data_IF_269869045214
#
_entry.id   IF_269869045214
#
_cell.length_a   1.000
_cell.length_b   1.000
_cell.length_c   1.000
_cell.angle_alpha   90.00
_cell.angle_beta   90.00
_cell.angle_gamma   90.00
#
_symmetry.space_group_name_H-M   'P 1'
#
loop_
_entity.id
_entity.type
_entity.pdbx_description
1 polymer ?
#
# COMPACT_ATOMS: atom_id res chain seq x y z
N UNK A 1 -28.09 -9.01 -28.33
CA UNK A 1 -27.57 -7.94 -27.32
C UNK A 1 -27.10 -9.15 -26.06
N UNK A 2 -25.24 -9.18 -26.66
CA UNK A 2 -24.99 -9.76 -25.64
C UNK A 2 -23.89 -8.90 -24.54
N UNK A 3 -25.00 -8.97 -23.40
CA UNK A 3 -24.49 -8.39 -22.10
C UNK A 3 -23.29 -9.47 -21.63
N UNK A 4 -22.40 -8.84 -21.98
CA UNK A 4 -20.96 -9.24 -21.39
C UNK A 4 -21.12 -8.36 -20.53
N UNK A 5 -21.19 -8.79 -19.62
CA UNK A 5 -20.43 -8.49 -18.16
C UNK A 5 -19.39 -8.27 -18.19
N UNK A 6 -18.06 -7.37 -18.59
CA UNK A 6 -17.18 -7.38 -18.64
C UNK A 6 -16.66 -7.35 -17.22
N UNK A 7 -16.20 -8.50 -16.17
CA UNK A 7 -16.18 -8.94 -15.27
C UNK A 7 -14.94 -7.59 -14.45
N UNK A 8 -15.57 -6.96 -13.49
CA UNK A 8 -14.83 -6.10 -13.06
C UNK A 8 -13.78 -6.74 -12.29
N UNK A 9 -12.19 -6.09 -12.05
CA UNK A 9 -11.45 -5.87 -12.06
C UNK A 9 -11.57 -6.39 -10.43
N UNK A 10 -10.59 -7.06 -9.75
CA UNK A 10 -10.81 -7.06 -7.88
C UNK A 10 -9.49 -6.42 -7.67
N UNK A 11 -9.73 -5.32 -6.68
CA UNK A 11 -8.52 -4.63 -5.79
C UNK A 11 -8.59 -4.78 -4.29
N UNK A 12 -7.25 -5.41 -4.20
CA UNK A 12 -7.00 -5.54 -2.43
C UNK A 12 -6.23 -4.52 -2.40
N UNK A 13 -6.33 -3.93 -1.45
CA UNK A 13 -6.32 -3.06 -0.61
C UNK A 13 -5.55 -2.80 0.53
N UNK A 14 -4.07 -3.28 1.00
CA UNK A 14 -3.68 -3.15 2.83
C UNK A 14 -3.76 -2.15 3.68
N UNK A 15 -4.10 -1.84 4.11
CA UNK A 15 -3.66 -0.40 5.27
C UNK A 15 -4.74 0.82 4.75
N UNK A 16 -6.31 -0.11 4.50
CA UNK A 16 -7.26 0.42 3.76
C UNK A 16 -7.96 1.83 4.46
N UNK A 17 -7.74 1.84 5.69
CA UNK A 17 -8.76 2.83 6.89
C UNK A 17 -7.97 4.37 6.81
N UNK A 18 -7.42 4.38 6.68
CA UNK A 18 -7.20 6.06 6.10
C UNK A 18 -5.86 6.37 4.96
N UNK A 19 -5.41 7.58 4.96
CA UNK A 19 -4.29 7.92 3.95
C UNK A 19 -4.46 7.47 2.41
N UNK A 20 -3.10 7.11 1.65
CA UNK A 20 -2.99 6.57 0.70
C UNK A 20 -4.42 5.16 0.30
N UNK A 21 -4.12 4.54 1.01
CA UNK A 21 -5.13 3.23 1.30
C UNK A 21 -6.28 3.61 0.84
N UNK A 22 -7.38 4.17 1.39
CA UNK A 22 -8.53 4.80 1.88
C UNK A 22 -9.11 5.96 0.39
N UNK A 23 -7.86 6.76 -0.04
CA UNK A 23 -7.68 7.15 -1.19
C UNK A 23 -7.89 6.37 -2.64
N UNK A 24 -6.60 5.41 -2.77
CA UNK A 24 -7.36 4.49 -3.82
C UNK A 24 -8.02 3.89 -3.78
N UNK A 25 -8.89 3.18 -2.97
CA UNK A 25 -10.10 2.16 -2.59
C UNK A 25 -11.21 3.42 -3.60
N UNK A 26 -11.44 4.29 -3.27
CA UNK A 26 -12.31 5.50 -3.67
C UNK A 26 -11.64 5.69 -5.44
N UNK A 27 -10.55 6.21 -5.61
CA UNK A 27 -10.19 6.10 -6.96
C UNK A 27 -10.33 4.61 -7.76
N UNK A 28 -9.63 3.92 -7.26
CA UNK A 28 -10.07 2.21 -8.23
C UNK A 28 -11.43 2.20 -8.26
N UNK A 29 -12.41 2.64 -7.20
CA UNK A 29 -14.16 2.18 -7.06
C UNK A 29 -14.42 3.21 -8.31
N UNK A 30 -14.31 4.43 -8.29
CA UNK A 30 -15.09 5.37 -9.00
C UNK A 30 -14.22 4.82 -10.72
N UNK A 31 -13.07 3.99 -10.57
CA UNK A 31 -13.02 3.82 -12.38
C UNK A 31 -13.76 2.17 -12.17
N UNK A 32 -14.34 2.27 -11.66
CA UNK A 32 -14.98 0.60 -12.13
C UNK A 32 -14.71 -0.84 -11.56
N UNK A 33 -13.74 -0.46 -10.87
CA UNK A 33 -12.95 -2.05 -9.46
C UNK A 33 -13.98 -2.15 -8.42
N UNK A 34 -13.86 -3.53 -8.11
CA UNK A 34 -14.78 -3.89 -6.96
C UNK A 34 -13.26 -4.19 -5.95
N UNK A 35 -13.37 -3.75 -5.07
CA UNK A 35 -12.07 -3.24 -3.86
C UNK A 35 -12.91 -3.95 -2.51
N UNK A 36 -11.63 -4.65 -1.73
CA UNK A 36 -11.54 -5.25 -0.55
C UNK A 36 -10.65 -4.39 -0.06
N UNK A 37 -11.44 -4.14 0.97
CA UNK A 37 -10.66 -3.32 2.21
C UNK A 37 -9.69 -4.35 2.95
N UNK A 38 -8.54 -4.37 3.39
CA UNK A 38 -7.72 -4.51 4.55
C UNK A 38 -7.53 -3.72 5.41
N UNK A 39 -7.69 -4.06 6.54
CA UNK A 39 -6.80 -3.00 7.77
C UNK A 39 -7.57 -3.72 8.84
N UNK A 40 -6.95 -2.98 10.50
CA UNK A 40 -7.35 -3.44 11.59
C UNK A 40 -8.35 -2.33 12.10
N UNK A 41 -8.70 -1.71 11.70
CA UNK A 41 -9.72 -0.45 12.45
C UNK A 41 -11.41 -0.73 11.44
N UNK A 42 -11.53 -1.88 11.98
CA UNK A 42 -12.74 -2.36 11.13
C UNK A 42 -14.07 -1.38 10.91
N UNK A 43 -14.18 -0.32 11.93
CA UNK A 43 -15.05 0.83 12.52
C UNK A 43 -14.90 1.82 10.70
N UNK A 44 -13.64 1.75 10.75
CA UNK A 44 -12.91 2.80 9.59
C UNK A 44 -13.36 2.08 8.14
N UNK A 45 -12.85 0.90 8.24
CA UNK A 45 -13.17 0.11 6.49
C UNK A 45 -14.93 -0.63 6.66
N UNK A 46 -15.07 -0.30 7.44
CA UNK A 46 -16.93 -0.40 7.36
C UNK A 46 -17.69 1.09 6.84
N UNK A 47 -17.07 1.70 7.36
CA UNK A 47 -17.54 3.21 7.37
C UNK A 47 -17.32 3.82 5.84
N UNK A 48 -16.43 2.95 5.22
CA UNK A 48 -15.32 3.39 3.98
C UNK A 48 -16.29 2.53 2.84
N UNK A 49 -16.54 0.84 3.25
CA UNK A 49 -17.20 -0.04 2.14
C UNK A 49 -18.65 0.33 2.16
N UNK A 50 -19.39 1.11 3.40
CA UNK A 50 -20.96 1.85 3.05
C UNK A 50 -20.87 2.92 2.08
N UNK A 51 -19.83 3.74 2.01
CA UNK A 51 -19.29 5.55 1.82
C UNK A 51 -19.67 4.38 -0.26
N UNK A 52 -18.83 3.60 -0.45
CA UNK A 52 -18.47 2.73 -1.84
C UNK A 52 -19.75 2.00 -2.03
N UNK A 53 -20.45 1.51 -1.28
CA UNK A 53 -21.69 0.55 -1.33
C UNK A 53 -21.15 -0.54 -2.33
N UNK A 54 -21.83 -1.24 -2.74
CA UNK A 54 -21.31 -2.65 -3.98
C UNK A 54 -20.15 -2.98 -4.93
N UNK A 55 -19.68 -1.80 -4.56
CA UNK A 55 -17.86 -1.95 -5.15
C UNK A 55 -17.07 -2.21 -3.66
N UNK A 56 -17.55 -2.29 -2.64
CA UNK A 56 -16.70 -1.98 -1.94
C UNK A 56 -16.66 -4.31 -0.79
N UNK A 57 -15.90 -4.24 0.11
CA UNK A 57 -15.93 -5.14 0.89
C UNK A 57 -15.23 -4.76 2.05
N UNK A 58 -15.65 -4.80 3.25
CA UNK A 58 -14.36 -4.96 4.91
C UNK A 58 -14.08 -5.99 4.87
N UNK A 59 -12.62 -6.17 5.34
CA UNK A 59 -12.16 -6.90 6.14
C UNK A 59 -11.21 -7.00 7.34
N UNK A 60 -11.34 -7.56 7.78
CA UNK A 60 -10.17 -7.21 9.09
C UNK A 60 -9.27 -8.34 8.67
N UNK A 61 -8.01 -7.58 8.98
CA UNK A 61 -6.78 -8.14 8.12
C UNK A 61 -5.79 -7.48 9.13
N UNK A 62 -4.83 -7.95 9.86
CA UNK A 62 -3.29 -7.40 10.33
C UNK A 62 -2.27 -8.23 8.91
N UNK A 63 -1.62 -7.26 8.30
CA UNK A 63 -0.92 -8.14 7.43
C UNK A 63 0.57 -8.76 7.89
N UNK A 64 0.54 -8.44 9.61
CA UNK A 64 1.70 -9.45 10.21
C UNK A 64 1.20 -10.63 10.26
N UNK A 65 -0.50 -11.34 10.53
CA UNK A 65 -0.99 -12.18 10.63
C UNK A 65 -1.15 -12.87 9.55
N UNK A 66 -0.62 -14.12 9.00
CA UNK A 66 -0.66 -15.10 7.64
C UNK A 66 -1.81 -16.03 7.86
N UNK A 67 -2.96 -16.57 8.85
CA UNK A 67 -3.84 -16.90 9.12
C UNK A 67 -5.20 -15.89 9.07
N UNK A 68 -5.09 -14.78 9.15
CA UNK A 68 -5.77 -13.84 9.11
C UNK A 68 -5.74 -13.42 7.37
N UNK A 69 -4.70 -13.01 7.05
CA UNK A 69 -4.60 -12.98 5.57
C UNK A 69 -5.26 -14.14 4.78
N UNK A 70 -4.57 -15.64 4.65
CA UNK A 70 -5.44 -16.48 4.27
C UNK A 70 -6.74 -16.61 3.93
N UNK A 71 -7.70 -16.34 5.56
CA UNK A 71 -9.17 -16.25 5.55
C UNK A 71 -9.30 -15.07 4.57
N UNK A 72 -8.62 -13.80 4.30
CA UNK A 72 -9.10 -12.62 3.60
C UNK A 72 -8.86 -13.16 2.43
N UNK A 73 -7.88 -14.05 2.04
CA UNK A 73 -7.96 -14.12 0.54
C UNK A 73 -9.19 -15.10 -0.15
N UNK A 74 -9.22 -16.18 1.15
CA UNK A 74 -10.34 -16.91 0.86
C UNK A 74 -11.70 -16.57 0.72
N UNK A 75 -12.30 -14.95 1.44
CA UNK A 75 -13.08 -14.26 1.51
C UNK A 75 -13.19 -13.40 0.07
N UNK A 76 -11.96 -13.11 -0.70
CA UNK A 76 -11.77 -12.19 -1.62
C UNK A 76 -12.58 -13.50 -2.96
N UNK A 77 -11.69 -14.32 -2.68
CA UNK A 77 -12.52 -15.40 -3.82
C UNK A 77 -13.60 -15.50 -3.65
N UNK A 78 -14.29 -15.89 -2.50
CA UNK A 78 -15.57 -16.39 -2.69
C UNK A 78 -16.58 -15.54 -3.04
N UNK A 79 -16.44 -14.02 -2.45
CA UNK A 79 -17.47 -12.83 -2.87
C UNK A 79 -17.30 -11.99 -3.68
N UNK A 80 -15.90 -11.99 -4.19
CA UNK A 80 -15.31 -11.32 -5.38
C UNK A 80 -15.09 -11.85 -6.71
N UNK A 81 -14.58 -13.35 -6.71
CA UNK A 81 -13.73 -14.18 -7.88
C UNK A 81 -12.63 -14.11 -8.06
N UNK A 82 -11.59 -13.83 -6.91
CA UNK A 82 -10.03 -13.21 -6.97
C UNK A 82 -9.86 -12.04 -6.81
N UNK A 83 -8.12 -11.90 -6.82
CA UNK A 83 -7.81 -11.02 -6.64
C UNK A 83 -7.01 -10.49 -8.36
N UNK A 84 -7.40 -9.53 -9.05
CA UNK A 84 -6.82 -8.80 -10.03
C UNK A 84 -5.39 -7.77 -9.77
N UNK A 85 -5.94 -7.20 -8.37
CA UNK A 85 -4.96 -6.10 -8.04
C UNK A 85 -4.82 -6.20 -6.89
N UNK A 86 -3.24 -6.21 -6.49
CA UNK A 86 -2.54 -5.81 -5.06
C UNK A 86 -2.05 -4.68 -4.43
N UNK A 87 -2.53 -3.90 -3.62
CA UNK A 87 -2.08 -2.36 -3.16
C UNK A 87 -1.55 -2.98 -1.79
N UNK A 88 -0.12 -3.39 -2.01
CA UNK A 88 0.68 -3.64 -0.58
C UNK A 88 0.79 -2.10 0.03
N UNK A 89 0.10 -1.16 0.83
CA UNK A 89 0.03 -0.01 1.45
C UNK A 89 -0.12 -0.40 3.10
N UNK A 90 -0.56 -1.16 3.55
CA UNK A 90 -0.01 -1.11 4.72
C UNK A 90 1.32 -0.86 5.30
N UNK A 91 1.91 0.27 6.14
CA UNK A 91 2.68 0.62 6.75
C UNK A 91 2.86 1.57 8.12
N UNK A 92 4.20 1.85 8.67
CA UNK A 92 4.35 2.36 9.90
C UNK A 92 5.45 3.45 9.74
N UNK A 93 5.83 4.66 10.25
CA UNK A 93 6.97 5.32 10.05
C UNK A 93 6.91 5.70 11.41
N UNK A 94 8.00 4.77 12.27
CA UNK A 94 8.28 5.26 13.54
C UNK A 94 9.94 5.97 13.92
N UNK A 95 10.20 6.86 13.44
CA UNK A 95 11.34 7.50 13.76
C UNK A 95 11.56 7.90 14.47
N UNK A 96 13.25 7.85 15.22
CA UNK A 96 13.75 8.60 16.06
C UNK A 96 15.37 7.96 15.96
N UNK A 97 16.15 8.79 17.19
CA UNK A 97 17.18 8.38 17.26
C UNK A 97 17.21 6.79 17.63
N UNK A 98 18.86 6.63 17.05
CA UNK A 98 19.22 4.94 17.15
C UNK A 98 19.13 4.51 18.39
N UNK A 99 18.27 3.72 19.64
CA UNK A 99 18.18 3.58 20.56
C UNK A 99 17.53 2.19 21.08
N UNK A 100 18.11 1.69 22.21
CA UNK A 100 17.85 0.23 22.50
C UNK A 100 16.10 0.53 22.89
N UNK A 101 16.06 1.71 23.47
CA UNK A 101 14.24 1.73 24.06
C UNK A 101 13.81 1.83 22.63
N UNK A 102 13.67 2.04 21.40
CA UNK A 102 13.16 1.78 20.05
C UNK A 102 12.98 0.29 19.40
N UNK A 103 14.19 -0.30 20.01
CA UNK A 103 13.60 -1.82 19.46
C UNK A 103 12.41 -2.51 19.09
N UNK A 104 11.37 -2.68 19.84
CA UNK A 104 9.57 -2.73 19.49
C UNK A 104 9.31 -2.00 18.26
N UNK A 105 9.83 -0.18 18.05
CA UNK A 105 9.58 -0.21 16.83
C UNK A 105 9.79 -1.01 15.33
N UNK A 106 11.02 -0.88 15.60
CA UNK A 106 12.21 -1.19 14.72
C UNK A 106 11.79 -2.57 14.20
N UNK A 107 10.89 -3.55 14.96
CA UNK A 107 11.08 -4.46 14.80
C UNK A 107 9.36 -4.46 14.33
N UNK A 108 8.47 -3.68 14.58
CA UNK A 108 7.65 -3.31 13.81
C UNK A 108 6.84 -2.78 12.45
N UNK A 109 8.43 -1.74 12.38
CA UNK A 109 8.62 -1.66 11.15
C UNK A 109 8.70 -2.52 10.12
N UNK A 110 10.04 -3.95 10.36
CA UNK A 110 10.42 -4.63 9.45
C UNK A 110 9.25 -5.35 9.43
N UNK A 111 8.32 -5.77 10.86
CA UNK A 111 7.10 -6.63 10.27
C UNK A 111 6.27 -6.49 9.44
N UNK A 112 5.57 -4.84 9.63
CA UNK A 112 4.29 -4.54 8.68
C UNK A 112 4.66 -4.11 7.54
N UNK A 113 5.71 -3.00 7.43
CA UNK A 113 6.56 -2.39 6.08
C UNK A 113 6.99 -3.56 4.56
N UNK A 114 7.63 -4.66 5.83
CA UNK A 114 8.40 -5.60 4.67
C UNK A 114 7.79 -6.97 4.48
N UNK A 115 7.89 -7.35 5.79
CA UNK A 115 7.40 -8.65 5.64
C UNK A 115 5.64 -8.83 5.36
N UNK A 116 4.76 -7.92 6.10
CA UNK A 116 3.76 -7.97 5.80
C UNK A 116 3.81 -7.72 4.38
N UNK A 117 4.12 -7.15 3.55
CA UNK A 117 3.90 -6.78 1.95
C UNK A 117 4.50 -8.30 1.34
N UNK A 118 5.25 -8.97 1.32
CA UNK A 118 5.75 -10.31 1.37
C UNK A 118 4.45 -11.41 1.52
N UNK A 119 4.30 -11.44 2.91
CA UNK A 119 3.22 -12.17 3.12
C UNK A 119 2.29 -11.92 2.22
N UNK A 120 1.67 -10.64 2.51
CA UNK A 120 0.33 -10.53 1.57
C UNK A 120 0.21 -10.94 0.47
N UNK A 121 1.55 -10.28 -0.60
CA UNK A 121 1.76 -10.68 -2.18
C UNK A 121 1.71 -12.53 -1.91
N UNK A 122 2.59 -13.35 -0.96
CA UNK A 122 2.34 -14.67 -1.41
C UNK A 122 0.83 -15.37 -1.13
N UNK A 123 0.10 -15.00 -0.18
CA UNK A 123 -1.26 -15.33 0.46
C UNK A 123 -1.83 -15.01 -1.00
N UNK A 124 -1.94 -13.99 -1.73
CA UNK A 124 -2.57 -13.49 -2.68
C UNK A 124 -2.37 -14.26 -4.46
N UNK A 125 -0.89 -14.50 -4.51
CA UNK A 125 -0.19 -14.54 -5.80
C UNK A 125 -0.87 -15.73 -7.04
N UNK A 126 -1.53 -16.75 -6.43
CA UNK A 126 -2.08 -17.37 -7.33
C UNK A 126 -3.58 -16.49 -8.17
N UNK A 127 -4.18 -16.24 -7.17
CA UNK A 127 -5.32 -15.06 -7.64
C UNK A 127 -4.98 -13.75 -8.75
N UNK A 128 -3.43 -13.13 -8.34
CA UNK A 128 -3.39 -12.45 -9.31
C UNK A 128 -2.39 -13.19 -10.44
N UNK A 129 -2.12 -14.43 -10.22
CA UNK A 129 -1.36 -15.02 -11.99
C UNK A 129 -2.34 -15.46 -12.26
N UNK A 130 -3.86 -15.84 -12.20
CA UNK A 130 -4.90 -16.61 -13.03
C UNK A 130 -5.84 -15.44 -13.60
N UNK A 131 -5.40 -14.19 -13.42
CA UNK A 131 -5.98 -13.34 -14.81
C UNK A 131 -5.37 -11.80 -15.13
N UNK A 132 -3.80 -12.24 -15.39
CA UNK A 132 -2.87 -11.64 -15.16
C UNK A 132 -2.76 -10.03 -14.43
N UNK A 133 -2.26 -10.23 -12.98
CA UNK A 133 -2.36 -9.45 -12.03
C UNK A 133 -1.19 -8.33 -12.01
N UNK A 134 -1.86 -7.11 -11.03
CA UNK A 134 -1.33 -6.08 -10.86
C UNK A 134 -0.55 -6.45 -8.93
N UNK A 135 0.60 -5.95 -8.78
CA UNK A 135 0.98 -5.65 -7.67
C UNK A 135 1.71 -4.46 -7.57
N UNK A 136 1.26 -3.90 -6.39
CA UNK A 136 1.84 -2.01 -6.41
C UNK A 136 1.92 -1.71 -4.90
N UNK A 137 3.53 -1.78 -4.67
CA UNK A 137 4.03 -1.50 -3.23
C UNK A 137 4.33 -0.35 -2.89
N UNK A 138 3.75 0.43 -2.14
CA UNK A 138 3.96 1.49 -1.82
C UNK A 138 5.23 1.99 -0.52
N UNK A 139 6.48 2.15 -1.60
CA UNK A 139 7.64 2.58 -0.92
C UNK A 139 7.88 4.02 -0.58
N UNK A 140 8.79 4.88 -0.49
CA UNK A 140 8.85 5.53 0.20
C UNK A 140 10.11 7.08 -1.07
N UNK A 141 10.65 7.97 -0.92
CA UNK A 141 11.62 8.31 -1.15
C UNK A 141 12.88 7.82 -0.16
N UNK A 142 12.28 7.44 1.00
CA UNK A 142 13.31 6.69 1.97
C UNK A 142 13.57 5.20 1.26
N UNK A 143 13.40 4.73 0.49
CA UNK A 143 14.21 3.62 -0.52
C UNK A 143 14.97 4.24 -1.02
N UNK A 144 14.92 5.19 -1.61
CA UNK A 144 16.31 5.70 -2.28
C UNK A 144 17.42 6.52 -1.40
N UNK A 145 17.06 7.28 -0.14
CA UNK A 145 18.37 7.69 0.30
C UNK A 145 17.29 7.45 2.22
N UNK A 146 18.57 7.74 2.90
CA UNK A 146 18.55 7.57 4.68
C UNK A 146 19.32 8.73 5.25
N UNK A 147 18.48 9.28 6.38
CA UNK A 147 18.61 10.25 7.26
C UNK A 147 19.48 9.63 8.47
N UNK A 148 19.61 10.31 9.26
CA UNK A 148 19.96 9.99 11.05
C UNK A 148 17.90 10.42 11.19
N UNK A 149 17.89 9.12 12.20
CA UNK A 149 16.31 9.16 12.85
C UNK A 149 16.06 8.54 11.86
N UNK A 150 15.98 8.18 10.65
CA UNK A 150 14.87 7.20 9.95
C UNK A 150 15.79 5.95 9.45
N UNK A 151 16.85 5.67 10.07
CA UNK A 151 17.41 4.13 9.18
C UNK A 151 16.96 3.06 9.28
N UNK A 152 16.29 2.38 10.44
CA UNK A 152 15.41 1.14 10.10
C UNK A 152 14.14 1.30 9.27
N UNK A 153 13.67 2.54 9.26
CA UNK A 153 12.06 2.90 8.35
C UNK A 153 12.66 2.75 6.62
N UNK A 154 13.81 3.61 6.21
CA UNK A 154 14.31 3.10 5.14
C UNK A 154 14.96 2.39 4.91
N UNK A 155 15.79 0.99 5.50
CA UNK A 155 16.05 -0.24 5.75
C UNK A 155 15.07 -0.93 5.12
N UNK A 156 13.25 -0.75 5.84
CA UNK A 156 12.55 -1.37 5.13
C UNK A 156 12.27 -0.87 3.98
N UNK A 157 12.22 -0.15 3.47
CA UNK A 157 11.89 0.71 2.12
C UNK A 157 12.55 0.32 1.32
N UNK A 158 13.83 0.40 1.23
CA UNK A 158 15.12 -0.35 0.72
C UNK A 158 14.99 -2.29 0.14
N UNK A 159 14.59 -2.81 1.39
CA UNK A 159 14.20 -4.16 1.27
C UNK A 159 13.29 -4.07 0.27
N UNK A 160 12.45 -3.41 0.44
CA UNK A 160 11.04 -3.18 -0.16
C UNK A 160 10.82 -3.15 -1.61
N UNK A 161 11.80 -2.12 -2.18
CA UNK A 161 12.49 -1.98 -3.48
C UNK A 161 13.26 -2.99 -4.06
N UNK A 162 13.93 -3.60 -3.10
CA UNK A 162 15.17 -4.36 -3.92
C UNK A 162 14.31 -5.78 -3.78
N UNK A 163 13.35 -6.72 -3.05
CA UNK A 163 12.36 -7.49 -3.38
C UNK A 163 11.24 -7.22 -4.54
N UNK A 164 10.78 -6.20 -4.72
CA UNK A 164 10.04 -5.83 -5.73
C UNK A 164 10.55 -5.87 -7.28
N UNK A 165 12.25 -5.96 -7.93
CA UNK A 165 12.48 -5.70 -8.97
C UNK A 165 12.78 -7.19 -8.46
N UNK A 166 13.43 -8.26 -7.79
CA UNK A 166 13.52 -9.82 -7.43
C UNK A 166 12.06 -9.96 -8.23
N UNK A 167 10.66 -9.83 -7.79
CA UNK A 167 9.52 -10.09 -7.95
C UNK A 167 9.00 -10.14 -9.21
N UNK A 168 8.94 -8.59 -9.41
CA UNK A 168 8.78 -8.29 -10.84
C UNK A 168 9.81 -9.65 -12.31
N UNK A 169 10.83 -9.81 -12.23
CA UNK A 169 11.50 -10.36 -13.17
C UNK A 169 11.14 -11.91 -12.66
N UNK A 170 10.50 -12.32 -11.50
CA UNK A 170 10.04 -13.75 -11.35
C UNK A 170 9.06 -13.65 -11.93
N UNK A 171 8.05 -12.90 -11.79
CA UNK A 171 6.59 -13.17 -11.92
C UNK A 171 6.23 -12.68 -13.59
N UNK A 172 7.26 -12.09 -14.26
CA UNK A 172 6.86 -11.75 -16.44
C UNK A 172 6.26 -12.93 -16.81
N UNK A 173 5.66 -12.81 -17.64
CA UNK A 173 4.84 -12.01 -17.95
C UNK A 173 3.77 -11.80 -17.43
N UNK A 174 3.51 -12.34 -16.33
CA UNK A 174 2.00 -13.01 -15.67
C UNK A 174 1.19 -11.68 -14.78
N UNK A 175 2.26 -11.08 -13.75
CA UNK A 175 1.86 -10.14 -13.16
C UNK A 175 3.19 -9.19 -13.24
N UNK A 176 2.14 -8.03 -13.24
CA UNK A 176 3.01 -6.26 -13.60
C UNK A 176 3.67 -6.15 -12.08
N UNK A 177 4.61 -5.79 -11.51
CA UNK A 177 5.04 -4.73 -10.29
C UNK A 177 5.44 -3.65 -10.35
N UNK A 178 4.88 -2.85 -9.71
CA UNK A 178 4.94 -1.72 -9.52
C UNK A 178 5.67 -0.97 -8.25
N UNK A 179 6.38 -0.40 -8.03
CA UNK A 179 6.69 0.39 -6.43
C UNK A 179 6.22 1.86 -6.85
N UNK A 180 5.79 2.42 -5.88
CA UNK A 180 5.05 4.03 -5.64
C UNK A 180 6.16 4.69 -4.79
N UNK A 181 7.25 5.54 -4.93
CA UNK A 181 7.85 5.91 -4.14
C UNK A 181 7.65 7.46 -3.66
N UNK A 182 6.25 7.56 -2.84
CA UNK A 182 6.06 9.20 -2.39
C UNK A 182 7.32 9.55 -1.25
N UNK A 183 7.45 11.26 -1.43
CA UNK A 183 8.25 12.16 -0.52
C UNK A 183 7.09 11.96 0.40
N UNK A 184 6.75 13.45 0.97
CA UNK A 184 5.71 13.44 1.71
C UNK A 184 4.68 13.72 1.68
N UNK A 185 3.69 13.29 2.20
CA UNK A 185 2.21 13.26 1.88
C UNK A 185 1.47 13.39 3.15
N UNK A 186 0.72 14.55 2.60
CA UNK A 186 -0.40 15.04 4.02
C UNK A 186 -1.68 13.78 4.21
N UNK A 187 -1.23 12.30 5.58
CA UNK A 187 -1.46 11.85 6.05
C UNK A 187 -1.25 11.43 7.35
N UNK A 188 -2.10 10.79 8.15
CA UNK A 188 -2.20 10.57 9.42
C UNK A 188 -0.80 9.54 9.85
N UNK A 189 0.40 9.32 8.93
CA UNK A 189 1.87 8.35 9.14
C UNK A 189 2.42 9.23 9.82
N UNK A 190 2.56 10.37 9.92
CA UNK A 190 3.49 10.89 11.15
C UNK A 190 2.95 11.31 12.63
N UNK A 191 1.67 10.86 12.40
CA UNK A 191 1.17 10.89 13.96
C UNK A 191 1.36 9.29 14.71
N UNK A 192 1.70 8.45 14.20
CA UNK A 192 2.18 7.25 14.72
C UNK A 192 3.96 7.11 15.73
N UNK A 193 4.19 8.22 14.91
CA UNK A 193 5.69 8.11 15.79
C UNK A 193 5.51 8.43 17.30
N UNK A 194 6.44 7.41 17.76
CA UNK A 194 6.74 7.04 19.22
C UNK A 194 7.40 8.18 20.12
N UNK A 195 8.75 8.21 19.30
CA UNK A 195 9.77 9.33 19.79
C UNK A 195 9.05 10.86 19.83
N UNK A 196 8.65 11.28 20.96
CA UNK A 196 7.69 12.65 21.01
C UNK A 196 8.54 14.07 20.41
N UNK A 197 10.11 13.85 20.39
CA UNK A 197 10.41 15.56 20.08
C UNK A 197 10.22 15.12 18.83
N UNK A 198 10.71 13.56 18.09
CA UNK A 198 10.82 13.45 16.52
C UNK A 198 9.22 13.47 16.08
N UNK A 199 7.90 13.29 16.78
CA UNK A 199 7.30 13.34 16.79
C UNK A 199 6.17 14.50 15.95
N UNK A 200 6.86 15.75 17.32
CA UNK A 200 6.80 17.14 17.03
C UNK A 200 7.56 17.77 15.73
N UNK A 201 8.65 17.38 15.72
CA UNK A 201 9.30 17.52 14.85
C UNK A 201 8.64 17.83 13.44
N UNK A 202 8.23 16.46 12.92
CA UNK A 202 7.52 15.79 12.07
C UNK A 202 5.97 16.34 11.97
N UNK A 203 5.13 16.92 12.53
CA UNK A 203 4.06 17.37 13.11
C UNK A 203 4.45 18.76 11.82
N UNK A 204 5.37 19.74 12.39
CA UNK A 204 5.32 20.75 11.63
C UNK A 204 5.92 20.53 10.48
N UNK A 205 6.68 19.83 10.11
CA UNK A 205 7.46 19.47 8.98
C UNK A 205 6.52 19.13 8.03
N UNK A 206 5.35 18.13 8.28
CA UNK A 206 4.06 17.75 6.77
C UNK A 206 2.61 19.30 7.18
N UNK A 207 2.82 19.74 8.26
CA UNK A 207 2.17 21.16 8.01
C UNK A 207 2.19 21.74 6.77
N UNK A 208 3.08 21.72 6.37
CA UNK A 208 3.29 22.47 5.01
C UNK A 208 3.38 21.66 3.92
N UNK A 209 3.28 20.53 3.62
CA UNK A 209 3.31 19.39 2.94
C UNK A 209 1.79 19.28 2.09
N UNK A 210 1.85 19.41 0.73
CA UNK A 210 0.52 19.83 -0.39
C UNK A 210 -0.04 18.68 -0.66
N UNK A 211 1.15 17.54 -1.10
CA UNK A 211 0.71 16.34 -1.44
C UNK A 211 -0.36 16.13 -0.96
N UNK A 212 -1.32 15.34 -1.34
CA UNK A 212 -2.36 14.78 -0.34
C UNK A 212 -2.34 13.03 -0.89
N UNK A 213 -3.17 12.63 -0.21
CA UNK A 213 -3.13 10.63 -0.44
C UNK A 213 -3.84 10.48 -1.68
N UNK A 214 -5.20 11.38 -2.33
CA UNK A 214 -5.58 11.57 -3.53
C UNK A 214 -4.79 11.53 -4.53
N UNK A 215 -3.50 12.45 -4.41
CA UNK A 215 -2.25 12.69 -5.33
C UNK A 215 -1.82 11.87 -5.85
N UNK A 216 -1.79 10.73 -5.10
CA UNK A 216 -1.00 9.21 -5.11
C UNK A 216 -2.18 8.07 -5.25
N UNK A 217 -2.68 8.51 -5.29
CA UNK A 217 -4.36 7.56 -5.84
C UNK A 217 -4.41 7.46 -7.10
N UNK A 218 -4.37 8.83 -7.77
CA UNK A 218 -4.48 9.23 -9.00
C UNK A 218 -3.14 8.00 -9.96
N UNK A 219 -2.30 8.52 -9.45
CA UNK A 219 -0.95 8.10 -9.41
C UNK A 219 -0.88 6.37 -9.98
N UNK A 220 -1.70 5.63 -8.89
CA UNK A 220 -1.71 4.40 -8.44
C UNK A 220 -2.25 3.61 -9.43
N UNK A 221 -4.26 4.56 -9.61
CA UNK A 221 -4.80 4.18 -10.82
C UNK A 221 -4.10 4.36 -12.24
N UNK A 222 -3.24 5.71 -12.38
CA UNK A 222 -2.80 5.61 -13.78
C UNK A 222 -1.84 4.08 -13.92
N UNK A 223 -1.13 3.33 -12.98
CA UNK A 223 -0.22 2.38 -13.37
C UNK A 223 -1.10 1.07 -13.48
N UNK A 224 -2.16 1.17 -12.91
CA UNK A 224 -2.81 -0.04 -12.83
C UNK A 224 -4.10 -0.30 -14.51
N UNK A 225 -3.88 1.12 -14.70
CA UNK A 225 -5.12 1.10 -16.00
C UNK A 225 -4.30 1.17 -17.20
N UNK A 226 -3.01 0.54 -17.34
CA UNK A 226 -1.93 0.65 -18.42
C UNK A 226 -2.41 -0.31 -18.90
N UNK A 227 -2.80 -0.54 -20.55
CA UNK A 227 -2.75 -1.45 -21.43
C UNK A 227 -1.76 -2.75 -20.79
N UNK A 228 -2.10 -4.00 -20.65
CA UNK A 228 -1.67 -5.40 -20.30
C UNK A 228 0.18 -5.04 -20.78
N UNK A 229 0.09 -5.21 -21.89
CA UNK A 229 1.72 -4.92 -22.80
C UNK A 229 2.67 -3.65 -22.35
N UNK A 230 2.35 -2.89 -21.41
CA UNK A 230 2.67 -1.60 -20.55
C UNK A 230 2.70 -1.93 -18.96
N UNK A 231 3.98 -1.97 -18.59
CA UNK A 231 4.44 -1.95 -17.19
C UNK A 231 4.87 -0.47 -16.76
N UNK A 232 4.44 0.01 -15.67
CA UNK A 232 5.39 1.02 -15.07
C UNK A 232 5.88 0.18 -13.65
N UNK A 233 7.42 0.79 -13.77
CA UNK A 233 8.03 -0.14 -12.52
C UNK A 233 8.28 0.64 -11.35
N UNK A 234 8.69 1.82 -11.61
CA UNK A 234 8.67 2.38 -10.53
C UNK A 234 8.49 3.97 -11.20
N UNK A 235 7.53 4.84 -9.92
CA UNK A 235 7.17 6.11 -10.00
C UNK A 235 7.75 6.97 -8.08
N UNK A 236 8.64 7.50 -8.43
CA UNK A 236 9.06 8.54 -7.31
C UNK A 236 8.50 9.57 -7.67
N UNK A 237 8.15 10.20 -6.64
CA UNK A 237 7.34 11.95 -6.86
C UNK A 237 7.28 12.08 -5.13
N UNK A 238 7.37 13.63 -5.62
CA UNK A 238 7.43 14.67 -4.23
C UNK A 238 7.08 15.78 -4.38
N UNK A 239 6.11 16.40 -2.97
CA UNK A 239 5.74 18.03 -3.65
C UNK A 239 7.18 18.95 -4.09
N UNK A 240 6.60 19.55 -5.03
CA UNK A 240 7.24 20.34 -5.96
C UNK A 240 8.23 21.26 -5.20
N UNK A 241 8.29 21.45 -3.96
CA UNK A 241 9.05 22.12 -2.65
C UNK A 241 9.93 21.57 -2.03
N UNK A 242 9.91 19.88 -2.23
CA UNK A 242 10.26 19.02 -1.46
C UNK A 242 12.32 18.90 -1.60
N UNK A 243 13.20 19.75 -1.33
CA UNK A 243 14.71 19.90 -1.87
C UNK A 243 15.54 18.43 -1.45
N UNK A 244 15.36 18.19 -0.36
CA UNK A 244 15.57 16.89 0.78
C UNK A 244 14.76 16.07 0.68
N UNK A 245 15.66 14.39 0.86
CA UNK A 245 14.10 13.00 1.24
C UNK A 245 13.56 13.62 2.56
#
# INVERSE_FOLDING_TARGET
>A
MNDTQEQRRVAVITGASSGIGAATARALAADGYRVALLARRVDRITALADELGNAAIAIEADVTDRDALLAAADRVQQERGGADVLINNAGVMLLGPFSSDQREDYRRMIEVNLLGAITTTEVFLDQLKSGGGDVVNISSVAGRTARSGNGVYAATKWGLNGWSESLRQELLPDVRVTVIEPGAVATELPGHITHEETKQYAAQAYSQVTVTAEDIAEVIAFAVNRPRHLAIHEVLLRPAGQATP
#
